data_IF_287716019563
#
_entry.id   IF_287716019563
#
_cell.length_a   1.000
_cell.length_b   1.000
_cell.length_c   1.000
_cell.angle_alpha   90.00
_cell.angle_beta   90.00
_cell.angle_gamma   90.00
#
_symmetry.space_group_name_H-M   'P 1'
#
loop_
_entity.id
_entity.type
_entity.pdbx_description
1 polymer ?
#
# COMPACT_ATOMS: atom_id res chain seq x y z
N UNK A 1 14.93 8.36 22.89
CA UNK A 1 13.66 9.00 22.39
C UNK A 1 13.67 8.63 20.94
N UNK A 2 12.37 8.51 20.73
CA UNK A 2 11.82 8.49 19.18
C UNK A 2 11.30 9.61 18.19
N UNK A 3 11.36 10.41 16.91
CA UNK A 3 10.19 11.23 16.52
C UNK A 3 9.75 10.92 15.12
N UNK A 4 9.01 10.73 15.42
CA UNK A 4 8.52 10.70 13.52
C UNK A 4 8.69 12.35 12.94
N UNK A 5 9.25 12.45 11.48
CA UNK A 5 9.12 13.61 11.05
C UNK A 5 9.01 13.37 9.52
N UNK A 6 8.90 14.42 8.82
CA UNK A 6 9.02 14.09 7.42
C UNK A 6 10.76 13.32 7.01
N UNK A 7 10.44 12.72 5.70
CA UNK A 7 11.91 12.34 5.36
C UNK A 7 12.45 13.58 4.51
N UNK A 8 13.59 13.62 4.71
CA UNK A 8 14.51 14.53 3.95
C UNK A 8 15.56 14.05 2.71
N UNK A 9 16.01 14.70 2.28
CA UNK A 9 17.20 13.88 0.87
C UNK A 9 18.43 13.83 1.64
N UNK A 10 18.49 14.08 2.28
CA UNK A 10 19.98 13.21 3.47
C UNK A 10 19.37 11.70 4.24
N UNK A 11 18.08 11.42 4.06
CA UNK A 11 17.32 10.02 4.63
C UNK A 11 17.93 9.33 3.56
N UNK A 12 18.00 9.22 2.44
CA UNK A 12 17.92 7.88 1.11
C UNK A 12 18.65 6.86 1.44
N UNK A 13 19.92 7.06 1.65
CA UNK A 13 20.87 5.86 2.32
C UNK A 13 20.54 5.14 3.29
N UNK A 14 20.16 5.71 4.05
CA UNK A 14 19.18 4.89 5.63
C UNK A 14 18.02 4.35 5.25
N UNK A 15 17.04 4.24 3.90
CA UNK A 15 16.14 4.37 3.87
C UNK A 15 16.18 2.95 2.91
N UNK A 16 17.40 3.46 2.05
CA UNK A 16 17.81 2.18 1.36
C UNK A 16 18.43 0.79 2.19
N UNK A 17 19.22 1.42 3.46
CA UNK A 17 19.80 0.15 4.16
C UNK A 17 18.09 -0.56 4.99
N UNK A 18 17.70 0.34 5.07
CA UNK A 18 16.10 -0.21 5.91
C UNK A 18 15.01 -0.91 4.59
N UNK A 19 14.92 -0.61 3.27
CA UNK A 19 14.10 -1.18 2.35
C UNK A 19 15.06 -2.55 2.10
N UNK A 20 16.13 -2.88 2.20
CA UNK A 20 17.02 -4.14 1.88
C UNK A 20 16.63 -5.10 3.16
N UNK A 21 16.22 -4.67 4.16
CA UNK A 21 15.99 -5.39 5.34
C UNK A 21 14.35 -6.11 5.66
N UNK A 22 13.60 -4.84 4.97
CA UNK A 22 12.05 -5.02 5.05
C UNK A 22 11.67 -6.08 4.32
N UNK A 23 10.94 -7.56 4.50
CA UNK A 23 10.63 -8.14 4.18
C UNK A 23 9.50 -8.32 3.13
N UNK A 24 9.31 -9.60 2.41
CA UNK A 24 8.89 -9.41 0.85
C UNK A 24 7.47 -8.95 0.46
N UNK A 25 6.43 -8.74 2.09
CA UNK A 25 5.48 -8.32 2.20
C UNK A 25 5.40 -6.88 2.27
N UNK A 26 6.19 -5.81 1.99
CA UNK A 26 5.89 -4.67 1.92
C UNK A 26 5.93 -4.03 0.50
N UNK A 27 4.94 -4.14 -0.29
CA UNK A 27 4.80 -3.78 -1.40
C UNK A 27 5.14 -2.24 -2.42
N UNK A 28 4.37 -1.57 -1.48
CA UNK A 28 4.18 0.01 -1.14
C UNK A 28 5.87 0.72 -0.93
N UNK A 29 6.35 0.05 -0.96
CA UNK A 29 8.31 0.57 0.02
C UNK A 29 9.07 0.49 -1.56
N UNK A 30 9.33 1.58 -2.30
CA UNK A 30 10.55 2.11 -2.78
C UNK A 30 11.95 0.92 -2.62
N UNK A 31 12.63 0.22 -3.25
CA UNK A 31 13.40 -0.75 -3.30
C UNK A 31 14.50 -0.39 -3.78
N UNK A 32 14.70 0.44 -5.21
CA UNK A 32 15.67 0.87 -5.67
C UNK A 32 16.13 2.08 -5.42
N UNK A 33 17.36 2.34 -5.37
CA UNK A 33 17.75 3.96 -5.19
C UNK A 33 17.19 4.62 -5.70
N UNK A 34 17.11 4.55 -6.88
CA UNK A 34 16.26 5.55 -7.71
C UNK A 34 14.81 5.84 -7.31
N UNK A 35 14.25 4.75 -7.10
CA UNK A 35 12.90 4.75 -6.68
C UNK A 35 12.44 5.40 -5.26
N UNK A 36 13.30 5.08 -4.01
CA UNK A 36 13.53 5.82 -2.96
C UNK A 36 14.07 7.37 -3.40
N UNK A 37 14.87 8.00 -3.77
CA UNK A 37 15.16 9.19 -4.47
C UNK A 37 14.19 10.23 -5.09
N UNK A 38 13.47 9.31 -6.32
CA UNK A 38 12.11 9.89 -6.62
C UNK A 38 10.79 9.84 -5.26
N UNK A 39 10.57 9.00 -4.91
CA UNK A 39 9.59 8.75 -3.49
C UNK A 39 9.90 10.16 -2.27
N UNK A 40 11.19 10.26 -2.02
CA UNK A 40 11.88 11.30 -0.91
C UNK A 40 11.60 12.76 -1.81
N UNK A 41 11.97 12.91 -3.38
CA UNK A 41 11.62 14.43 -3.75
C UNK A 41 9.84 14.66 -3.87
N UNK A 42 9.30 13.57 -4.23
CA UNK A 42 7.43 13.80 -4.48
C UNK A 42 7.33 14.24 -3.21
N UNK A 43 7.82 13.76 -1.93
CA UNK A 43 7.45 13.88 -0.31
C UNK A 43 7.81 15.47 -0.51
N UNK A 44 9.13 15.75 -0.18
CA UNK A 44 9.30 17.21 -0.10
C UNK A 44 8.59 17.85 -0.91
N UNK A 45 8.62 18.06 -2.15
CA UNK A 45 7.47 18.56 -2.64
C UNK A 45 5.90 18.50 -2.30
N UNK A 46 5.14 17.46 -1.91
CA UNK A 46 4.11 17.28 -1.49
C UNK A 46 3.66 18.40 -0.39
N UNK A 47 4.62 18.30 0.71
CA UNK A 47 4.78 18.77 2.09
C UNK A 47 5.11 20.76 1.45
N UNK A 48 5.66 20.95 0.88
CA UNK A 48 5.75 22.40 0.43
C UNK A 48 4.55 22.42 -0.34
N UNK A 49 4.15 21.87 -0.90
CA UNK A 49 2.43 22.53 -2.18
C UNK A 49 1.59 23.05 -1.14
N UNK A 50 0.86 24.16 -1.48
CA UNK A 50 0.00 24.25 -1.24
C UNK A 50 -1.29 23.57 -1.92
N UNK A 51 -1.72 22.75 -0.99
CA UNK A 51 -3.30 21.93 -1.70
C UNK A 51 -4.46 22.91 -1.04
N UNK A 52 -5.57 22.51 -1.88
CA UNK A 52 -6.93 23.01 -1.51
C UNK A 52 -7.61 21.35 -1.82
N UNK A 53 -7.01 20.61 -2.67
CA UNK A 53 -8.28 19.13 -2.78
C UNK A 53 -6.85 18.42 -2.69
N UNK A 54 -7.14 16.89 -2.02
CA UNK A 54 -6.21 15.93 -2.54
C UNK A 54 -6.26 15.22 -4.42
N UNK A 55 -4.70 15.18 -4.24
CA UNK A 55 -4.35 14.89 -5.52
C UNK A 55 -3.44 14.09 -5.46
N UNK A 56 -2.14 14.34 -6.33
CA UNK A 56 -0.85 13.11 -6.44
C UNK A 56 -0.16 13.14 -5.20
N UNK A 57 -0.21 14.05 -4.07
CA UNK A 57 0.73 14.22 -2.98
C UNK A 57 0.99 12.64 -2.52
N UNK A 58 1.96 12.75 -2.02
CA UNK A 58 2.08 11.71 -1.02
C UNK A 58 3.22 12.02 -0.31
N UNK A 59 3.23 11.71 1.24
CA UNK A 59 3.60 12.16 2.59
C UNK A 59 4.54 10.98 2.71
N UNK A 60 5.83 11.04 2.76
CA UNK A 60 6.84 10.55 3.56
C UNK A 60 7.41 10.70 4.85
N UNK A 61 6.99 9.82 5.72
CA UNK A 61 7.17 10.18 7.35
C UNK A 61 8.58 9.24 7.51
N UNK A 62 9.53 9.42 8.38
CA UNK A 62 10.50 8.35 9.37
C UNK A 62 10.51 8.33 10.47
N UNK A 63 10.51 7.07 11.05
CA UNK A 63 11.20 7.19 12.42
C UNK A 63 12.37 7.30 13.16
N UNK A 64 12.68 8.27 13.74
CA UNK A 64 14.27 8.72 14.01
C UNK A 64 14.24 8.68 15.08
N UNK A 65 15.90 7.98 15.78
CA UNK A 65 15.87 7.86 17.10
C UNK A 65 16.84 9.13 17.14
N UNK A 66 16.68 9.61 18.29
CA UNK A 66 17.33 10.83 18.88
C UNK A 66 18.63 10.53 19.46
N UNK A 67 18.96 9.02 19.74
CA UNK A 67 19.82 8.82 20.45
C UNK A 67 21.35 8.55 19.35
N UNK A 68 20.95 8.51 18.53
CA UNK A 68 22.34 8.10 16.96
C UNK A 68 21.63 8.99 15.92
N UNK A 69 20.67 9.17 15.87
CA UNK A 69 19.84 9.84 14.95
C UNK A 69 19.73 8.97 13.79
N UNK A 70 19.73 7.49 14.04
CA UNK A 70 19.69 6.27 13.14
C UNK A 70 17.72 6.80 12.69
N UNK A 71 17.91 6.14 11.09
CA UNK A 71 16.09 6.13 10.56
C UNK A 71 16.09 4.26 11.07
N UNK A 72 15.00 4.26 11.79
CA UNK A 72 14.69 3.17 12.22
C UNK A 72 13.17 2.69 11.44
N UNK A 73 12.38 3.07 10.98
CA UNK A 73 11.21 3.31 10.34
C UNK A 73 10.44 4.17 9.60
N UNK A 74 9.94 4.01 8.07
CA UNK A 74 9.47 4.44 7.38
C UNK A 74 7.93 4.29 6.90
N UNK A 75 6.65 5.23 6.98
CA UNK A 75 5.54 4.92 6.64
C UNK A 75 5.09 6.51 5.57
N UNK A 76 4.51 5.82 4.81
CA UNK A 76 4.00 6.97 3.60
C UNK A 76 2.28 7.13 3.70
N UNK A 77 1.83 8.22 3.36
CA UNK A 77 0.35 8.44 3.02
C UNK A 77 0.45 9.18 1.88
N UNK A 78 -0.36 8.30 0.86
CA UNK A 78 -0.99 8.96 -0.68
C UNK A 78 -1.95 9.67 -0.46
N UNK A 79 -2.30 11.03 -0.56
CA UNK A 79 -3.25 11.28 -1.05
C UNK A 79 -4.69 11.09 -1.68
N UNK A 80 -4.32 10.51 -2.82
CA UNK A 80 -5.02 9.74 -3.01
C UNK A 80 -4.56 8.40 -3.86
N UNK A 81 -5.57 7.30 -3.79
CA UNK A 81 -4.80 6.07 -4.21
C UNK A 81 -4.94 6.38 -5.73
N UNK A 82 -5.21 6.92 -6.37
CA UNK A 82 -5.75 7.02 -7.49
C UNK A 82 -4.82 7.90 -8.46
N UNK A 83 -3.63 8.65 -7.80
CA UNK A 83 -3.18 9.77 -8.18
C UNK A 83 -2.23 9.51 -9.23
N UNK A 84 -1.59 8.56 -9.53
CA UNK A 84 -0.79 7.60 -10.65
C UNK A 84 -1.80 6.56 -11.51
N UNK A 85 -2.93 7.06 -11.35
CA UNK A 85 -3.68 6.06 -12.14
C UNK A 85 -4.85 5.01 -11.31
N UNK A 86 -5.42 4.06 -12.38
CA UNK A 86 -6.92 3.70 -11.19
C UNK A 86 -6.10 2.59 -10.16
N UNK A 87 -6.70 2.60 -8.74
CA UNK A 87 -6.58 1.84 -8.10
C UNK A 87 -7.39 0.46 -8.04
N UNK A 88 -7.18 -1.13 -8.50
CA UNK A 88 -7.52 -1.89 -8.23
C UNK A 88 -7.87 -2.74 -6.56
N UNK A 89 -8.91 -3.69 -6.86
CA UNK A 89 -9.21 -4.48 -6.25
C UNK A 89 -10.11 -5.68 -6.19
N UNK A 90 -10.38 -6.68 -5.74
CA UNK A 90 -11.41 -7.70 -5.43
C UNK A 90 -11.61 -6.93 -4.51
N UNK A 91 -13.65 -6.52 -4.74
CA UNK A 91 -14.40 -6.51 -4.08
C UNK A 91 -15.45 -7.91 -3.58
N UNK A 92 -14.85 -8.52 -2.32
CA UNK A 92 -16.12 -9.67 -1.76
C UNK A 92 -17.47 -9.54 -2.00
N UNK A 93 -18.33 -9.76 -2.95
CA UNK A 93 -19.63 -9.62 -2.37
C UNK A 93 -20.57 -10.54 -2.11
N UNK A 94 -21.39 -10.84 -1.35
CA UNK A 94 -22.57 -12.26 -0.81
C UNK A 94 -23.66 -11.68 -1.88
N UNK A 95 -23.95 -13.06 -3.08
CA UNK A 95 -24.95 -13.04 -3.87
C UNK A 95 -25.82 -14.36 -3.13
N UNK A 96 -27.09 -13.90 -2.51
CA UNK A 96 -28.32 -14.40 -1.77
C UNK A 96 -29.42 -15.53 -3.39
N UNK A 97 -28.93 -16.72 -3.30
CA UNK A 97 -29.69 -17.89 -4.17
C UNK A 97 -30.88 -18.89 -3.57
N UNK A 98 -32.05 -18.35 -3.88
CA UNK A 98 -33.18 -18.46 -3.30
C UNK A 98 -33.91 -19.55 -3.86
N UNK A 99 -34.18 -20.82 -4.30
CA UNK A 99 -34.95 -21.33 -5.12
C UNK A 99 -36.14 -22.16 -3.53
N UNK A 100 -37.08 -21.24 -4.44
CA UNK A 100 -38.34 -21.42 -3.52
C UNK A 100 -38.93 -22.61 -3.60
N UNK A 101 -39.46 -23.40 -5.00
CA UNK A 101 -39.51 -24.77 -5.19
C UNK A 101 -38.77 -25.91 -4.29
N UNK A 102 -37.84 -25.71 -3.97
CA UNK A 102 -36.76 -26.59 -3.21
C UNK A 102 -36.53 -26.31 -1.62
N UNK A 103 -37.33 -24.81 -1.14
CA UNK A 103 -37.15 -24.17 -0.11
C UNK A 103 -35.81 -24.37 0.35
N UNK A 104 -34.76 -23.98 -0.39
CA UNK A 104 -33.05 -23.82 -0.14
C UNK A 104 -32.79 -22.53 -0.53
N UNK A 105 -32.00 -21.86 -0.05
CA UNK A 105 -31.33 -20.49 0.53
C UNK A 105 -29.86 -20.73 0.79
N UNK A 106 -28.78 -20.18 -0.31
CA UNK A 106 -27.52 -20.30 -0.30
C UNK A 106 -26.76 -18.81 -0.12
N UNK A 107 -25.88 -18.40 0.75
CA UNK A 107 -25.47 -17.76 0.24
C UNK A 107 -23.62 -17.76 -0.60
N UNK A 108 -23.59 -17.46 -1.47
CA UNK A 108 -22.39 -17.25 -2.31
C UNK A 108 -21.91 -15.95 -2.39
N UNK A 109 -20.31 -16.55 -2.45
CA UNK A 109 -19.10 -15.17 -2.29
C UNK A 109 -18.77 -15.42 -3.58
N UNK A 110 -18.70 -14.10 -4.16
CA UNK A 110 -18.05 -13.94 -5.77
C UNK A 110 -17.15 -12.57 -5.26
N UNK A 111 -16.21 -12.46 -6.35
CA UNK A 111 -14.99 -11.97 -6.36
C UNK A 111 -15.14 -10.82 -7.72
N UNK A 112 -15.54 -9.57 -7.44
CA UNK A 112 -15.43 -8.91 -8.30
C UNK A 112 -14.40 -7.68 -8.72
N UNK A 113 -13.68 -7.74 -9.84
CA UNK A 113 -12.85 -6.48 -9.94
C UNK A 113 -13.66 -5.10 -9.94
N UNK A 114 -12.81 -4.64 -8.97
CA UNK A 114 -13.42 -2.50 -9.15
C UNK A 114 -12.24 -1.82 -8.82
N UNK A 115 -12.47 -0.63 -8.93
CA UNK A 115 -12.10 0.53 -8.62
C UNK A 115 -12.77 1.67 -7.58
N UNK A 116 -13.70 1.10 -6.80
CA UNK A 116 -13.97 2.09 -5.84
C UNK A 116 -13.36 2.76 -4.77
N UNK A 117 -11.67 2.33 -4.39
CA UNK A 117 -10.96 2.89 -3.68
C UNK A 117 -9.74 4.17 -3.99
N UNK A 118 -10.10 3.95 -5.42
CA UNK A 118 -9.08 5.31 -6.33
C UNK A 118 -9.03 6.51 -5.91
N UNK A 119 -10.48 7.15 -5.08
CA UNK A 119 -10.76 8.33 -4.27
C UNK A 119 -10.08 8.19 -3.18
N UNK A 120 -9.83 6.98 -2.51
CA UNK A 120 -9.57 7.29 -1.16
C UNK A 120 -7.95 7.23 -0.85
N UNK A 121 -7.93 7.95 0.44
CA UNK A 121 -6.39 8.28 0.81
C UNK A 121 -5.71 6.69 1.40
N UNK A 122 -4.37 6.58 0.85
CA UNK A 122 -3.72 5.03 1.26
C UNK A 122 -2.57 5.43 2.52
N UNK A 123 -2.72 4.83 3.38
CA UNK A 123 -1.80 4.35 4.24
C UNK A 123 -0.57 3.25 3.41
N UNK A 124 0.35 3.20 3.26
CA UNK A 124 1.31 2.49 2.73
C UNK A 124 2.81 2.41 3.32
N UNK A 125 3.73 1.84 2.44
CA UNK A 125 5.28 1.89 3.06
C UNK A 125 5.62 1.56 4.66
N UNK A 126 4.48 0.75 4.98
CA UNK A 126 4.88 0.81 6.63
C UNK A 126 5.34 -0.05 7.14
N UNK A 127 6.85 0.29 7.28
CA UNK A 127 7.96 -0.52 7.96
C UNK A 127 8.80 0.15 9.35
N UNK A 128 9.04 -0.84 10.11
CA UNK A 128 9.84 -0.61 11.45
C UNK A 128 10.81 -1.67 11.65
N UNK A 129 12.03 -1.31 12.16
CA UNK A 129 13.25 -2.62 12.32
C UNK A 129 12.23 -3.72 13.26
N UNK A 130 12.85 -4.78 12.81
CA UNK A 130 12.34 -6.18 13.52
C UNK A 130 12.51 -6.08 15.39
N UNK A 131 13.16 -5.62 15.41
CA UNK A 131 13.06 -5.44 16.69
C UNK A 131 12.14 -4.43 17.80
N UNK A 132 11.54 -3.32 16.94
CA UNK A 132 10.19 -2.64 17.11
C UNK A 132 8.80 -2.69 16.54
N UNK A 133 8.69 -3.70 15.59
CA UNK A 133 7.53 -4.23 14.78
C UNK A 133 6.04 -4.29 15.74
N UNK A 134 6.60 -4.35 17.19
CA UNK A 134 5.22 -4.66 17.91
C UNK A 134 5.24 -3.92 19.11
N UNK A 135 6.07 -3.23 19.08
CA UNK A 135 6.36 -1.46 20.09
C UNK A 135 5.72 -0.31 20.11
N UNK A 136 5.84 0.55 21.17
CA UNK A 136 5.04 1.70 20.97
C UNK A 136 5.54 2.77 19.85
N UNK A 137 6.60 2.20 19.14
CA UNK A 137 7.56 3.05 18.08
C UNK A 137 6.80 2.96 17.25
N UNK A 138 6.10 1.66 16.77
CA UNK A 138 5.51 1.21 15.57
C UNK A 138 4.06 2.10 15.70
N UNK A 139 3.36 1.77 16.59
CA UNK A 139 2.14 2.50 16.88
C UNK A 139 2.10 3.83 16.90
N UNK A 140 3.37 4.89 16.80
CA UNK A 140 3.83 6.26 17.35
C UNK A 140 3.91 6.92 15.21
N UNK A 141 4.69 5.69 15.13
CA UNK A 141 5.09 5.73 13.35
C UNK A 141 3.64 5.55 12.56
N UNK A 142 2.70 4.92 13.17
CA UNK A 142 1.18 4.33 12.46
C UNK A 142 0.35 5.35 12.24
N UNK A 143 0.53 6.20 13.56
CA UNK A 143 -0.86 6.67 14.09
C UNK A 143 -0.13 8.35 13.80
N UNK A 144 0.85 8.48 13.77
CA UNK A 144 1.25 10.05 13.38
C UNK A 144 0.64 10.47 11.97
N UNK A 145 0.53 9.46 10.85
CA UNK A 145 0.12 9.42 9.72
C UNK A 145 -0.74 10.09 9.70
N UNK A 146 -2.12 9.17 10.76
CA UNK A 146 -3.50 9.70 10.71
C UNK A 146 -3.63 11.22 11.82
N UNK A 147 -3.11 11.71 12.13
CA UNK A 147 -2.47 12.73 13.38
C UNK A 147 -2.37 13.77 12.20
N UNK A 148 -1.67 13.66 11.02
CA UNK A 148 -1.29 14.16 10.32
C UNK A 148 -2.70 14.60 9.12
N UNK A 149 -2.88 13.52 8.52
CA UNK A 149 -4.11 13.40 8.10
C UNK A 149 -5.27 14.34 8.87
N UNK A 150 -5.54 14.15 9.86
CA UNK A 150 -6.54 14.95 10.73
C UNK A 150 -5.97 16.72 11.14
N UNK A 151 -4.76 16.85 11.18
CA UNK A 151 -3.75 18.22 11.51
C UNK A 151 -4.87 19.19 9.93
N UNK A 152 -4.45 18.35 8.87
CA UNK A 152 -4.35 18.94 7.49
C UNK A 152 -5.69 18.31 6.37
N UNK A 153 -6.75 18.33 6.85
CA UNK A 153 -7.60 17.48 6.09
C UNK A 153 -8.23 18.06 4.68
N UNK A 154 -7.41 18.68 4.34
CA UNK A 154 -7.90 19.72 3.10
C UNK A 154 -6.95 19.01 2.07
N UNK A 155 -5.79 18.05 2.69
CA UNK A 155 -4.72 17.10 1.85
C UNK A 155 -5.16 15.96 1.50
N UNK A 156 -6.57 15.29 1.96
CA UNK A 156 -7.03 14.21 1.82
C UNK A 156 -8.34 13.95 1.95
N UNK A 157 -8.68 12.67 1.26
CA UNK A 157 -9.88 12.24 1.64
C UNK A 157 -10.75 11.85 2.87
N UNK A 158 -12.04 11.98 2.70
CA UNK A 158 -12.46 11.36 4.14
C UNK A 158 -12.44 9.85 4.36
N UNK A 159 -12.34 9.22 3.84
CA UNK A 159 -11.83 7.14 3.84
C UNK A 159 -10.53 7.39 3.41
N UNK A 160 -10.19 6.40 4.39
CA UNK A 160 -8.73 5.89 4.24
C UNK A 160 -8.54 4.32 4.42
N UNK A 161 -8.01 3.81 3.67
CA UNK A 161 -7.62 2.17 3.94
C UNK A 161 -6.29 1.91 3.84
N UNK A 162 -5.26 0.30 4.01
CA UNK A 162 -4.25 0.52 4.24
C UNK A 162 -4.29 -0.87 3.21
N UNK A 163 -3.56 -1.30 2.09
CA UNK A 163 -3.13 -2.58 1.98
C UNK A 163 -2.33 -3.36 2.48
N UNK A 164 -2.87 -4.66 2.80
CA UNK A 164 -2.09 -5.51 3.72
C UNK A 164 -1.44 -6.25 2.89
N UNK A 165 -0.39 -7.46 3.10
CA UNK A 165 0.61 -7.85 2.58
C UNK A 165 -0.55 -9.32 2.44
N UNK A 166 -0.76 -10.28 1.42
CA UNK A 166 -1.15 -11.37 1.25
C UNK A 166 -0.27 -12.64 1.73
N UNK A 167 -0.88 -13.54 1.96
CA UNK A 167 -0.15 -14.41 2.53
C UNK A 167 0.81 -15.28 1.71
N UNK A 168 2.00 -15.55 1.51
CA UNK A 168 2.52 -16.39 0.97
C UNK A 168 3.49 -17.86 1.59
N UNK A 169 3.19 -18.64 1.34
CA UNK A 169 4.43 -19.72 1.68
C UNK A 169 5.54 -19.51 1.79
N UNK A 170 6.53 -21.02 2.34
CA UNK A 170 7.92 -20.53 2.51
C UNK A 170 9.22 -20.45 1.39
N UNK A 171 8.20 -21.25 0.29
CA UNK A 171 8.60 -20.73 -1.26
C UNK A 171 8.15 -19.50 -1.97
N UNK A 172 7.93 -18.67 -1.12
CA UNK A 172 6.90 -17.49 -1.84
C UNK A 172 6.10 -17.56 -2.82
N UNK A 173 5.40 -18.61 -2.85
CA UNK A 173 4.10 -18.82 -3.53
C UNK A 173 2.89 -17.83 -2.87
N UNK A 174 2.12 -17.32 -3.47
CA UNK A 174 0.82 -17.03 -2.81
C UNK A 174 -0.46 -17.88 -3.33
N UNK A 175 -1.01 -18.35 -2.46
CA UNK A 175 -2.31 -19.50 -2.67
C UNK A 175 -3.53 -18.63 -3.81
N UNK A 176 -3.47 -17.16 -3.25
CA UNK A 176 -4.70 -16.59 -3.45
C UNK A 176 -4.03 -16.18 -5.35
N UNK A 177 -2.82 -16.06 -5.56
CA UNK A 177 -2.54 -15.96 -7.16
C UNK A 177 -2.38 -16.88 -7.68
N UNK A 178 -1.89 -18.38 -6.91
CA UNK A 178 -2.06 -19.79 -7.90
C UNK A 178 -3.53 -19.76 -8.27
N UNK A 179 -4.40 -19.09 -6.96
CA UNK A 179 -6.04 -19.49 -7.59
C UNK A 179 -6.99 -19.09 -8.82
N UNK A 180 -6.32 -17.34 -8.75
CA UNK A 180 -6.66 -16.33 -9.42
C UNK A 180 -5.72 -16.28 -10.81
N UNK A 181 -5.21 -15.18 -10.01
CA UNK A 181 -4.35 -14.40 -10.92
C UNK A 181 -2.95 -14.80 -12.14
N UNK A 182 -2.66 -15.84 -11.96
CA UNK A 182 -1.67 -16.86 -12.74
C UNK A 182 -2.10 -17.89 -13.65
N UNK A 183 -3.90 -17.80 -13.66
CA UNK A 183 -4.38 -18.15 -14.84
C UNK A 183 -4.73 -17.22 -16.01
N UNK A 184 -4.16 -15.72 -15.78
CA UNK A 184 -4.06 -15.00 -16.67
C UNK A 184 -2.97 -14.18 -17.20
N UNK A 185 -1.90 -14.40 -15.98
CA UNK A 185 -0.87 -13.42 -16.44
C UNK A 185 0.18 -14.44 -16.34
N UNK A 186 -0.23 -15.60 -16.43
CA UNK A 186 1.08 -17.16 -16.52
C UNK A 186 2.29 -16.85 -16.03
N UNK A 187 2.12 -16.04 -15.23
CA UNK A 187 3.23 -16.17 -14.30
C UNK A 187 3.45 -16.04 -12.84
N UNK A 188 4.88 -16.24 -12.56
CA UNK A 188 4.56 -16.97 -10.58
C UNK A 188 4.24 -15.83 -10.07
N UNK A 189 3.71 -15.86 -8.98
CA UNK A 189 3.72 -14.56 -8.29
C UNK A 189 4.92 -13.44 -7.46
N UNK A 190 6.23 -13.92 -7.70
CA UNK A 190 7.68 -12.85 -7.42
C UNK A 190 7.26 -12.92 -9.09
N UNK A 191 7.27 -12.85 -9.95
CA UNK A 191 7.74 -12.32 -11.19
C UNK A 191 6.03 -11.73 -11.37
N UNK A 192 5.41 -11.54 -11.22
CA UNK A 192 4.48 -10.99 -11.21
C UNK A 192 4.39 -9.40 -10.43
N UNK A 193 4.86 -9.89 -9.13
CA UNK A 193 5.27 -9.03 -8.44
C UNK A 193 6.29 -7.66 -8.89
N UNK A 194 7.24 -8.49 -9.44
CA UNK A 194 8.62 -7.47 -10.08
C UNK A 194 8.30 -6.63 -11.02
N UNK A 195 7.48 -7.12 -12.10
CA UNK A 195 7.08 -6.53 -13.48
C UNK A 195 6.07 -5.80 -13.08
N UNK A 196 4.94 -5.75 -11.91
CA UNK A 196 3.62 -4.34 -11.62
C UNK A 196 3.98 -3.72 -10.80
N UNK A 197 5.37 -3.63 -9.99
CA UNK A 197 6.63 -2.89 -9.42
C UNK A 197 5.18 -1.97 -8.29
N UNK A 198 4.30 -2.51 -7.77
CA UNK A 198 3.63 -1.99 -6.82
C UNK A 198 2.70 -1.14 -7.30
N UNK A 199 2.46 -0.95 -8.49
CA UNK A 199 1.41 -0.05 -9.18
C UNK A 199 1.98 0.46 -10.45
N UNK A 200 2.69 0.48 -11.38
CA UNK A 200 3.01 1.20 -11.97
C UNK A 200 2.95 1.05 -13.42
N UNK A 201 2.22 -0.35 -13.56
CA UNK A 201 1.93 -0.97 -14.89
C UNK A 201 0.47 -0.68 -14.58
N UNK A 202 -0.54 -0.42 -14.53
CA UNK A 202 -2.12 -0.62 -14.02
C UNK A 202 -2.79 -1.32 -15.34
N UNK A 203 -2.29 -0.87 -16.51
CA UNK A 203 -3.19 -1.05 -17.82
C UNK A 203 -3.06 -2.69 -18.14
N UNK A 204 -1.68 -3.17 -17.60
CA UNK A 204 -1.53 -4.94 -17.17
C UNK A 204 -2.96 -5.61 -16.73
N UNK A 205 -3.21 -5.13 -15.37
CA UNK A 205 -4.32 -5.30 -14.45
C UNK A 205 -5.76 -5.23 -15.28
N UNK A 206 -6.11 -4.35 -15.59
CA UNK A 206 -6.81 -4.11 -16.35
C UNK A 206 -7.22 -5.23 -17.85
N UNK A 207 -6.64 -5.28 -18.15
CA UNK A 207 -6.25 -6.00 -19.88
C UNK A 207 -6.45 -7.69 -19.37
N UNK A 208 -5.61 -8.09 -18.71
CA UNK A 208 -5.74 -9.69 -18.20
C UNK A 208 -6.79 -9.80 -16.93
N UNK A 209 -7.00 -9.11 -16.49
CA UNK A 209 -8.07 -9.75 -15.43
C UNK A 209 -9.40 -9.77 -15.51
N UNK A 210 -10.57 -11.11 -15.02
CA UNK A 210 -11.53 -11.28 -15.29
C UNK A 210 -12.27 -10.34 -14.80
N UNK A 211 -13.27 -10.01 -16.04
CA UNK A 211 -14.38 -8.55 -15.70
C UNK A 211 -15.39 -9.13 -15.36
N UNK A 212 -15.79 -10.57 -15.22
CA UNK A 212 -17.18 -11.22 -14.45
C UNK A 212 -16.86 -11.61 -12.96
N UNK A 213 -17.64 -11.79 -12.18
CA UNK A 213 -17.06 -12.17 -11.13
C UNK A 213 -16.65 -13.83 -11.09
N UNK A 214 -15.66 -14.08 -10.21
CA UNK A 214 -15.03 -15.77 -9.74
C UNK A 214 -15.48 -16.18 -8.43
#
# INVERSE_FOLDING_TARGET
MFVVRPVEATDVAALESLASVATSGVHTLPRSRQAIERAVERSIASFAAQVEIPSEESYFLVLESVADQAIVGIAAISATAGSNGTFFAFRNDVIQQVSRDLNISHSVHALTLCSDLTSYSQLSSFYVGKERAAGPEAALLSRARLMFAASATHRFGDKFFASLAGITDANGRSPFWEALGRKFFQMDFLEAERVIEGARNRTLIVELMPHYPV
#
